data_IF_187210785623
#
_entry.id   IF_187210785623
#
_cell.length_a   1.000
_cell.length_b   1.000
_cell.length_c   1.000
_cell.angle_alpha   90.00
_cell.angle_beta   90.00
_cell.angle_gamma   90.00
#
_symmetry.space_group_name_H-M   'P 1'
#
loop_
_entity.id
_entity.type
_entity.pdbx_description
1 polymer ?
#
# COMPACT_ATOMS: atom_id res chain seq x y z
N UNK A 1 -8.82 -30.89 31.05
CA UNK A 1 -8.25 -31.69 29.36
C UNK A 1 -7.48 -30.82 28.95
N UNK A 2 -6.27 -30.59 28.81
CA UNK A 2 -5.21 -29.81 27.90
C UNK A 2 -5.08 -30.66 26.74
N UNK A 3 -5.15 -30.47 25.51
CA UNK A 3 -4.69 -31.19 24.67
C UNK A 3 -3.06 -31.47 24.52
N UNK A 4 -2.74 -32.82 24.33
CA UNK A 4 -1.35 -32.86 23.97
C UNK A 4 -0.38 -31.68 23.12
N UNK A 5 0.35 -31.62 23.42
CA UNK A 5 1.08 -30.62 22.60
C UNK A 5 0.84 -30.52 21.05
N UNK A 6 -0.14 -29.63 20.51
CA UNK A 6 -0.30 -29.58 18.98
C UNK A 6 0.48 -28.80 18.91
N UNK A 7 1.44 -28.52 17.44
CA UNK A 7 2.23 -27.47 16.78
C UNK A 7 1.43 -27.56 15.97
N UNK A 8 0.48 -25.75 16.14
CA UNK A 8 0.05 -25.36 15.05
C UNK A 8 0.51 -24.27 14.30
N UNK A 9 0.83 -24.26 12.61
CA UNK A 9 1.73 -23.41 11.39
C UNK A 9 0.60 -23.19 10.60
N UNK A 10 0.91 -21.66 10.33
CA UNK A 10 0.00 -21.00 9.26
C UNK A 10 0.48 -21.89 7.72
N UNK A 11 -0.99 -22.56 7.00
CA UNK A 11 -0.81 -23.24 5.79
C UNK A 11 -0.04 -22.17 4.65
N UNK A 12 -0.79 -20.85 4.69
CA UNK A 12 -0.03 -19.66 3.91
C UNK A 12 0.81 -18.30 4.62
N UNK A 13 1.93 -18.43 3.48
CA UNK A 13 3.35 -17.76 4.17
C UNK A 13 2.20 -16.00 3.97
N UNK A 14 1.44 -15.42 3.33
CA UNK A 14 0.90 -14.59 2.91
C UNK A 14 -0.54 -14.50 3.42
N UNK A 15 -0.70 -14.05 4.27
CA UNK A 15 -2.16 -13.33 5.14
C UNK A 15 -2.47 -12.23 5.37
N UNK A 16 -3.33 -11.55 4.23
CA UNK A 16 -2.98 -10.41 3.92
C UNK A 16 -4.56 -9.58 3.83
N UNK A 17 -4.67 -8.36 4.95
CA UNK A 17 -5.65 -7.49 4.68
C UNK A 17 -5.43 -6.40 3.83
N UNK A 18 -6.96 -5.72 3.02
CA UNK A 18 -6.87 -4.74 2.23
C UNK A 18 -7.24 -3.63 2.81
N UNK A 19 -6.90 -2.19 3.24
CA UNK A 19 -8.12 -1.00 2.83
C UNK A 19 -8.44 -0.51 1.64
N UNK A 20 -9.48 0.09 1.99
CA UNK A 20 -9.96 1.14 0.11
C UNK A 20 -10.13 2.48 1.40
N UNK A 21 -9.23 2.89 1.75
CA UNK A 21 -9.19 3.90 2.56
C UNK A 21 -8.41 4.91 1.79
N UNK A 22 -9.29 5.80 1.25
CA UNK A 22 -8.47 7.48 0.61
C UNK A 22 -8.03 8.60 1.95
N UNK A 23 -6.84 8.92 1.46
CA UNK A 23 -6.45 10.41 2.54
C UNK A 23 -7.63 10.91 2.84
N UNK A 24 -7.72 11.65 1.34
CA UNK A 24 -8.55 13.00 1.23
C UNK A 24 -10.41 12.36 1.32
N UNK A 25 -11.01 12.46 1.51
CA UNK A 25 -12.40 12.32 1.65
C UNK A 25 -12.62 12.42 -0.38
N UNK A 26 -13.31 11.64 -1.29
CA UNK A 26 -13.41 11.51 -2.52
C UNK A 26 -14.77 12.39 -2.57
N UNK A 27 -15.58 12.51 -3.19
CA UNK A 27 -16.71 13.27 -3.06
C UNK A 27 -17.74 11.95 -3.66
N UNK A 28 -17.48 11.15 -4.17
CA UNK A 28 -18.35 9.75 -4.81
C UNK A 28 -17.72 8.71 -3.83
N UNK A 29 -16.40 8.30 -3.39
CA UNK A 29 -16.23 7.10 -2.72
C UNK A 29 -16.19 6.95 -1.38
N UNK A 30 -16.26 8.21 -0.47
CA UNK A 30 -16.25 8.46 0.58
C UNK A 30 -14.41 8.68 1.24
N UNK A 31 -14.39 8.75 2.43
CA UNK A 31 -12.72 8.10 3.16
C UNK A 31 -12.82 6.74 3.06
N UNK A 32 -13.97 5.95 2.98
CA UNK A 32 -13.56 4.36 2.96
C UNK A 32 -14.28 3.95 1.75
N UNK A 33 -13.83 3.33 0.79
CA UNK A 33 -14.47 2.97 -0.05
C UNK A 33 -14.98 1.61 -0.15
N UNK A 34 -16.44 1.87 -0.60
CA UNK A 34 -17.09 0.69 0.24
C UNK A 34 -16.94 0.36 1.51
N UNK A 35 -16.94 1.35 2.30
CA UNK A 35 -16.67 1.63 3.32
C UNK A 35 -18.07 2.00 4.28
N UNK A 36 -18.49 0.59 5.39
CA UNK A 36 -20.07 0.47 6.08
C UNK A 36 -19.89 0.76 7.46
N UNK A 37 -18.20 0.82 7.75
CA UNK A 37 -18.06 0.70 9.76
C UNK A 37 -17.79 1.90 10.34
N UNK A 38 -17.99 3.63 9.62
CA UNK A 38 -17.30 4.61 10.18
C UNK A 38 -15.99 5.03 8.84
N UNK A 39 -15.18 6.07 9.14
CA UNK A 39 -14.23 6.37 8.99
C UNK A 39 -12.76 5.98 8.80
N UNK A 40 -11.86 6.26 8.33
CA UNK A 40 -10.54 5.76 8.36
C UNK A 40 -10.24 5.80 9.21
N UNK A 41 -9.42 4.59 9.96
CA UNK A 41 -8.54 4.49 11.29
C UNK A 41 -6.90 5.21 10.70
N UNK A 42 -6.51 5.41 9.82
CA UNK A 42 -4.93 5.53 9.64
C UNK A 42 -5.60 7.32 9.12
N UNK A 43 -6.45 7.81 8.37
CA UNK A 43 -6.34 9.01 7.62
C UNK A 43 -7.57 9.89 8.71
N UNK A 44 -7.20 11.23 8.58
CA UNK A 44 -8.14 12.31 8.48
C UNK A 44 -8.12 13.45 7.86
N UNK A 45 -8.74 14.47 7.58
CA UNK A 45 -8.56 15.56 6.95
C UNK A 45 -7.23 15.58 5.95
N UNK A 46 -7.15 14.63 5.16
CA UNK A 46 -6.27 15.08 4.36
C UNK A 46 -4.41 13.98 4.44
N UNK A 47 -4.42 13.97 6.03
CA UNK A 47 -3.37 13.13 6.18
C UNK A 47 -3.48 12.39 7.67
N UNK A 48 -2.13 11.75 7.82
CA UNK A 48 -2.31 10.45 9.04
C UNK A 48 -2.84 11.02 10.46
N UNK A 49 -3.56 10.58 11.02
CA UNK A 49 -3.96 10.44 12.57
C UNK A 49 -3.11 11.23 13.14
N UNK A 50 -3.01 12.36 14.24
CA UNK A 50 -1.74 12.38 14.53
C UNK A 50 -2.11 11.16 16.04
N UNK A 51 -2.55 10.93 16.80
CA UNK A 51 -3.39 9.80 17.33
C UNK A 51 -3.66 8.86 16.74
N UNK A 52 -2.67 7.45 16.80
CA UNK A 52 -2.58 6.22 16.26
C UNK A 52 -2.30 5.24 17.24
N UNK A 53 -3.19 4.98 18.58
CA UNK A 53 -3.69 4.37 19.55
C UNK A 53 -4.13 3.25 19.27
N UNK A 54 -5.19 3.98 17.93
CA UNK A 54 -6.67 2.76 17.95
C UNK A 54 -5.96 1.53 16.40
N UNK A 55 -4.90 2.16 16.16
CA UNK A 55 -3.74 1.91 14.60
C UNK A 55 -3.48 0.63 15.44
N UNK A 56 -2.91 1.25 16.90
CA UNK A 56 -2.10 -0.23 17.94
C UNK A 56 -3.21 -1.07 17.91
N UNK A 57 -3.78 -0.97 18.66
CA UNK A 57 -4.92 -1.80 18.75
C UNK A 57 -5.68 -2.81 18.06
N UNK A 58 -5.83 -2.20 16.77
CA UNK A 58 -5.75 -2.97 15.77
C UNK A 58 -4.90 -3.81 15.12
N UNK A 59 -3.43 -3.34 14.80
CA UNK A 59 -2.18 -3.96 14.95
C UNK A 59 -2.44 -5.53 15.63
N UNK A 60 -2.86 -5.49 17.18
CA UNK A 60 -2.71 -6.05 18.00
C UNK A 60 -3.92 -7.55 17.80
N UNK A 61 -5.30 -6.79 17.14
CA UNK A 61 -6.15 -7.44 16.90
C UNK A 61 -5.81 -8.64 15.42
N UNK A 62 -5.18 -8.00 14.47
CA UNK A 62 -4.66 -8.81 13.43
C UNK A 62 -3.83 -10.00 13.77
N UNK A 63 -2.59 -9.42 14.58
CA UNK A 63 -1.93 -10.41 15.24
C UNK A 63 -2.12 -11.96 15.89
N UNK A 64 -3.49 -11.39 16.45
CA UNK A 64 -4.23 -12.36 17.05
C UNK A 64 -5.50 -13.38 16.42
N UNK A 65 -5.46 -12.57 14.91
CA UNK A 65 -6.14 -13.66 14.02
C UNK A 65 -4.62 -14.08 12.88
N UNK A 66 -3.89 -14.08 13.27
CA UNK A 66 -2.72 -14.99 12.52
C UNK A 66 -2.52 -13.88 11.36
N UNK A 67 -3.03 -12.73 10.88
CA UNK A 67 -2.45 -11.70 9.77
C UNK A 67 -1.11 -11.31 10.24
N UNK A 68 -0.24 -11.20 8.87
CA UNK A 68 1.19 -10.75 8.67
C UNK A 68 1.25 -9.71 8.04
N UNK A 69 0.37 -9.06 7.24
CA UNK A 69 0.75 -7.88 6.07
C UNK A 69 -1.17 -6.84 6.35
N UNK A 70 -1.19 -6.05 5.70
CA UNK A 70 -1.56 -4.83 5.72
C UNK A 70 -1.63 -4.29 4.55
N UNK A 71 -2.84 -3.78 3.38
CA UNK A 71 -2.18 -2.68 2.80
C UNK A 71 -3.16 -1.63 3.50
N UNK A 72 -2.57 -0.18 3.40
CA UNK A 72 -3.09 0.49 4.00
C UNK A 72 -4.14 2.09 3.50
N UNK A 73 -3.75 1.93 2.16
CA UNK A 73 -4.78 3.13 1.53
C UNK A 73 -5.28 2.04 0.03
N UNK A 74 -6.34 2.64 -0.51
CA UNK A 74 -7.42 2.58 -1.46
C UNK A 74 -6.44 1.89 -2.85
N UNK A 75 -6.77 0.73 -3.37
CA UNK A 75 -6.11 0.19 -4.40
C UNK A 75 -6.34 1.75 -6.14
N UNK A 76 -7.79 2.76 -5.84
CA UNK A 76 -7.40 3.61 -6.37
C UNK A 76 -6.76 4.60 -5.95
N UNK A 77 -5.46 4.65 -6.63
CA UNK A 77 -4.49 6.05 -6.03
C UNK A 77 -4.92 6.81 -6.83
N UNK A 78 -5.15 7.80 -6.32
CA UNK A 78 -5.35 9.31 -6.82
C UNK A 78 -3.64 10.00 -6.63
N UNK A 79 -3.88 11.41 -6.47
CA UNK A 79 -2.83 12.43 -6.33
C UNK A 79 -2.06 12.44 -4.88
N UNK A 80 -3.38 12.26 -3.81
CA UNK A 80 -2.88 12.35 -2.37
C UNK A 80 -2.26 10.92 -2.10
N UNK A 81 -2.71 9.91 -2.23
CA UNK A 81 -2.28 8.57 -2.25
C UNK A 81 -0.78 8.13 -3.01
N UNK A 82 -0.81 8.64 -3.75
CA UNK A 82 0.19 8.41 -4.79
C UNK A 82 1.90 9.96 -3.86
N UNK A 83 1.77 10.60 -3.20
CA UNK A 83 2.43 11.21 -2.34
C UNK A 83 2.83 10.42 -1.21
N UNK A 84 2.22 9.34 -0.62
CA UNK A 84 3.10 8.71 0.30
C UNK A 84 4.07 7.43 -0.16
N UNK A 85 4.46 7.68 -1.06
CA UNK A 85 5.59 6.61 -1.79
C UNK A 85 6.76 8.03 -2.07
N UNK A 86 6.26 9.04 -1.38
CA UNK A 86 7.59 10.53 -1.54
C UNK A 86 7.54 11.20 -0.35
N UNK A 87 6.64 12.22 -0.01
CA UNK A 87 6.88 13.22 0.86
C UNK A 87 6.26 12.40 2.29
N UNK A 88 4.67 11.72 1.85
CA UNK A 88 4.04 11.35 3.19
C UNK A 88 5.03 9.70 3.30
N UNK A 89 6.15 9.15 2.82
CA UNK A 89 7.23 8.40 3.57
C UNK A 89 7.29 8.74 4.78
N UNK A 90 7.43 9.64 5.39
CA UNK A 90 7.67 10.19 7.05
C UNK A 90 6.32 9.10 7.70
N UNK A 91 5.17 9.56 7.72
CA UNK A 91 3.60 9.17 7.65
C UNK A 91 3.20 7.84 7.60
N UNK A 92 3.61 7.44 6.91
CA UNK A 92 3.67 5.56 6.13
C UNK A 92 4.09 4.84 7.30
N UNK A 93 5.73 5.79 7.59
CA UNK A 93 6.70 5.01 8.40
C UNK A 93 5.87 5.22 10.22
N UNK A 94 5.34 6.24 10.38
CA UNK A 94 4.31 6.35 11.54
C UNK A 94 3.19 5.27 11.96
N UNK A 95 2.94 4.82 10.72
CA UNK A 95 1.66 3.71 10.69
C UNK A 95 2.54 2.43 11.05
N UNK A 96 3.63 2.23 10.37
CA UNK A 96 3.98 0.79 9.98
C UNK A 96 4.43 0.37 11.59
N UNK A 97 5.32 1.51 12.37
CA UNK A 97 5.44 1.29 13.70
C UNK A 97 5.10 0.78 14.59
N UNK A 98 3.28 1.24 14.16
CA UNK A 98 2.61 0.57 15.06
C UNK A 98 2.19 -1.04 15.28
N UNK A 99 2.68 -1.59 13.53
CA UNK A 99 2.06 -3.17 13.08
C UNK A 99 3.29 -3.76 13.72
N UNK A 100 4.51 -3.18 13.79
CA UNK A 100 6.05 -3.41 13.82
C UNK A 100 6.18 -4.48 15.03
N UNK A 101 5.46 -4.38 16.01
CA UNK A 101 5.49 -5.68 17.42
C UNK A 101 4.76 -7.02 17.32
N UNK A 102 3.88 -6.44 16.53
CA UNK A 102 3.14 -7.85 15.87
C UNK A 102 3.31 -8.14 14.79
N UNK A 103 4.81 -8.12 14.56
CA UNK A 103 5.22 -8.43 12.87
C UNK A 103 4.70 -8.62 11.95
N UNK A 104 3.93 -7.84 12.00
CA UNK A 104 2.60 -7.78 10.39
C UNK A 104 3.76 -6.17 9.63
N UNK A 105 3.65 -6.57 8.38
CA UNK A 105 4.40 -5.51 7.52
C UNK A 105 3.25 -4.73 6.62
N UNK A 106 3.80 -3.52 6.74
CA UNK A 106 2.63 -2.27 6.13
C UNK A 106 2.78 -2.38 4.60
N UNK A 107 1.57 -2.75 3.78
CA UNK A 107 2.06 -2.06 2.49
C UNK A 107 1.28 -1.23 1.83
N UNK A 108 2.06 -0.35 0.67
CA UNK A 108 0.90 0.21 -0.08
C UNK A 108 0.49 -0.11 -1.19
N UNK A 109 -1.00 0.19 -1.68
CA UNK A 109 -1.04 0.12 -3.07
C UNK A 109 -0.57 1.27 -3.89
N UNK A 110 -0.12 1.05 -5.41
CA UNK A 110 0.55 1.85 -6.24
C UNK A 110 0.42 2.27 -7.29
N UNK A 111 0.05 3.35 -7.92
CA UNK A 111 -0.43 3.47 -8.95
C UNK A 111 0.38 3.04 -10.20
N UNK A 112 -0.12 2.62 -11.34
CA UNK A 112 0.93 1.92 -12.40
C UNK A 112 1.64 3.66 -13.13
N UNK A 113 0.47 4.54 -12.85
CA UNK A 113 0.72 6.01 -13.49
C UNK A 113 1.73 6.70 -13.01
N UNK A 114 2.22 6.29 -11.52
CA UNK A 114 3.39 7.23 -10.81
C UNK A 114 4.25 7.05 -11.19
N UNK A 115 5.02 7.05 -12.39
CA UNK A 115 6.29 7.24 -13.11
C UNK A 115 5.63 9.25 -13.87
N UNK A 116 4.28 9.01 -14.50
CA UNK A 116 3.59 10.07 -14.80
C UNK A 116 3.43 11.45 -13.83
N UNK A 117 2.64 10.42 -13.03
CA UNK A 117 1.85 11.60 -11.92
C UNK A 117 2.53 12.17 -11.15
N UNK A 118 3.86 10.95 -10.50
CA UNK A 118 5.00 11.63 -9.12
C UNK A 118 6.22 12.27 -10.00
N UNK A 119 6.82 11.61 -11.47
CA UNK A 119 7.87 11.69 -11.76
C UNK A 119 7.90 13.28 -13.21
N UNK A 120 6.82 13.49 -13.34
CA UNK A 120 6.77 14.30 -14.37
C UNK A 120 7.17 13.46 -15.68
N UNK A 121 7.09 11.97 -15.82
CA UNK A 121 7.39 11.45 -17.40
C UNK A 121 6.21 11.61 -18.22
N UNK A 122 6.45 12.00 -19.58
CA UNK A 122 5.26 11.98 -20.41
C UNK A 122 4.88 10.40 -20.85
N UNK A 123 5.03 8.87 -20.04
CA UNK A 123 4.73 7.87 -19.98
C UNK A 123 4.85 7.08 -19.11
N UNK A 124 4.62 6.13 -18.86
CA UNK A 124 4.42 4.79 -17.73
C UNK A 124 5.13 3.56 -18.04
N UNK A 125 5.41 3.59 -19.99
CA UNK A 125 5.87 2.29 -20.37
C UNK A 125 6.88 1.94 -19.19
N UNK A 126 6.57 0.58 -18.65
CA UNK A 126 7.39 -0.53 -17.90
C UNK A 126 8.70 -0.81 -18.31
N UNK A 127 9.03 -0.92 -19.35
CA UNK A 127 9.99 -1.53 -20.52
C UNK A 127 10.97 0.31 -20.59
N UNK A 128 10.35 1.07 -20.55
CA UNK A 128 11.20 2.20 -20.71
C UNK A 128 12.29 2.47 -19.98
N UNK A 129 13.95 3.09 -20.01
CA UNK A 129 14.59 3.35 -19.16
C UNK A 129 14.40 4.03 -18.18
N UNK A 130 13.65 5.55 -18.93
CA UNK A 130 13.55 6.33 -17.73
C UNK A 130 12.20 6.39 -16.93
N UNK A 131 11.54 5.41 -17.12
CA UNK A 131 10.57 4.76 -15.94
C UNK A 131 11.00 4.03 -14.99
N UNK A 132 12.02 2.92 -15.40
CA UNK A 132 12.84 2.60 -14.59
C UNK A 132 13.46 2.94 -13.71
N UNK A 133 14.18 3.77 -14.26
CA UNK A 133 15.03 4.96 -13.30
C UNK A 133 14.72 5.43 -12.06
N UNK A 134 13.55 5.93 -12.80
CA UNK A 134 12.43 6.74 -11.29
C UNK A 134 11.61 5.82 -10.89
N UNK A 135 11.47 4.67 -10.86
CA UNK A 135 10.93 3.43 -10.02
C UNK A 135 11.94 3.13 -8.81
N UNK A 136 12.85 2.82 -9.57
CA UNK A 136 14.28 2.57 -9.09
C UNK A 136 14.40 3.26 -7.83
N UNK A 137 14.90 4.73 -8.14
CA UNK A 137 15.02 5.40 -7.09
C UNK A 137 13.98 5.32 -5.68
N UNK A 138 12.71 5.61 -6.82
CA UNK A 138 11.90 5.75 -5.63
C UNK A 138 11.92 4.21 -4.24
N UNK A 139 12.33 3.19 -4.89
CA UNK A 139 12.32 1.93 -4.51
C UNK A 139 13.93 2.30 -3.10
N UNK A 140 14.97 2.78 -3.41
CA UNK A 140 15.97 3.59 -3.13
C UNK A 140 15.64 4.01 -2.18
N UNK A 141 14.64 4.81 -1.71
CA UNK A 141 14.71 5.83 -1.22
C UNK A 141 13.27 5.41 0.31
N UNK A 142 12.77 5.15 -0.15
CA UNK A 142 11.40 4.18 0.84
C UNK A 142 11.97 2.96 1.67
N UNK A 143 13.38 2.39 0.93
CA UNK A 143 14.10 1.25 1.50
C UNK A 143 15.01 1.94 2.75
N UNK A 144 15.67 3.05 2.13
CA UNK A 144 16.22 3.65 3.08
C UNK A 144 15.70 4.25 4.23
N UNK A 145 14.55 5.04 4.57
CA UNK A 145 13.80 4.87 5.16
C UNK A 145 13.20 3.94 6.39
N UNK A 146 12.77 3.04 5.65
CA UNK A 146 11.91 2.27 6.26
C UNK A 146 12.36 0.49 5.56
N UNK A 147 13.24 -0.29 5.78
CA UNK A 147 13.20 -1.37 5.15
C UNK A 147 12.31 -2.73 5.59
N UNK A 148 11.30 -1.96 6.25
CA UNK A 148 9.92 -3.36 6.20
C UNK A 148 9.16 -3.13 5.50
N UNK A 149 9.08 -1.80 5.15
CA UNK A 149 8.48 -0.96 4.18
C UNK A 149 7.57 -1.53 2.80
N UNK A 150 6.53 -2.48 2.47
CA UNK A 150 6.53 -3.16 1.33
C UNK A 150 5.34 -2.40 0.55
N UNK A 151 5.49 -2.81 -1.17
CA UNK A 151 4.45 -2.28 -2.04
C UNK A 151 3.82 -3.30 -2.33
N UNK A 152 2.12 -3.35 -2.84
CA UNK A 152 1.48 -4.49 -2.97
C UNK A 152 1.16 -3.31 -4.46
N UNK A 153 1.20 -4.25 -5.45
CA UNK A 153 0.66 -4.46 -6.82
C UNK A 153 -1.06 -4.47 -6.64
N UNK A 154 -2.31 -3.37 -6.53
CA UNK A 154 -3.33 -3.75 -6.96
C UNK A 154 -3.82 -2.88 -7.99
N UNK A 155 -3.86 -3.03 -8.91
CA UNK A 155 -5.16 -2.41 -9.90
C UNK A 155 -6.54 -2.22 -9.77
N UNK A 156 -7.00 -0.93 -9.25
CA UNK A 156 -8.15 -0.66 -9.52
C UNK A 156 -8.59 -0.69 -10.55
N UNK A 157 -9.97 -0.18 -11.03
CA UNK A 157 -10.91 -0.30 -12.34
C UNK A 157 -10.33 0.94 -12.75
N UNK A 158 -8.95 1.33 -13.28
CA UNK A 158 -8.58 2.70 -14.47
C UNK A 158 -8.99 2.43 -15.39
N UNK A 159 -9.91 3.47 -16.42
CA UNK A 159 -9.69 3.46 -17.63
C UNK A 159 -8.31 4.78 -18.06
N UNK A 160 -7.69 4.53 -18.80
CA UNK A 160 -6.78 5.57 -19.83
C UNK A 160 -5.09 4.78 -19.63
N UNK A 161 -4.20 5.71 -19.90
CA UNK A 161 -2.46 5.16 -20.10
C UNK A 161 -2.23 4.75 -18.31
N UNK A 162 -3.00 4.15 -17.52
CA UNK A 162 -2.14 3.70 -16.24
C UNK A 162 -2.49 1.81 -16.54
N UNK A 163 -2.35 1.82 -17.98
CA UNK A 163 -2.18 -0.32 -17.71
C UNK A 163 -0.75 -0.38 -18.59
N UNK A 164 -0.06 -1.56 -18.54
CA UNK A 164 0.55 -1.88 -19.23
C UNK A 164 0.44 -2.11 -20.88
N UNK A 165 -1.32 -2.65 -20.82
CA UNK A 165 -1.68 -2.72 -22.35
C UNK A 165 -2.15 -1.56 -23.17
N UNK A 166 -1.77 -0.39 -22.16
CA UNK A 166 -1.75 1.03 -23.35
C UNK A 166 -0.49 1.46 -24.15
N UNK A 167 0.69 0.44 -23.27
CA UNK A 167 1.80 0.41 -24.01
C UNK A 167 2.34 -1.23 -24.79
N UNK A 168 1.05 -1.63 -25.29
CA UNK A 168 1.47 -3.11 -25.93
C UNK A 168 2.19 -3.84 -25.01
N UNK A 169 1.74 -3.76 -24.30
CA UNK A 169 2.50 -5.01 -22.88
C UNK A 169 1.96 -5.55 -22.03
N UNK A 170 2.00 -6.69 -21.27
CA UNK A 170 1.49 -7.66 -21.00
C UNK A 170 0.91 -7.05 -19.22
N UNK A 171 0.49 -8.24 -18.48
CA UNK A 171 0.52 -8.03 -16.67
C UNK A 171 2.15 -8.15 -15.94
N UNK A 172 2.89 -8.90 -16.55
CA UNK A 172 4.00 -9.46 -16.00
C UNK A 172 4.96 -8.45 -16.52
N UNK A 173 4.85 -7.91 -17.59
CA UNK A 173 6.20 -6.54 -17.67
C UNK A 173 5.60 -5.26 -16.80
N UNK A 174 4.42 -5.04 -16.53
CA UNK A 174 4.33 -3.97 -15.51
C UNK A 174 4.44 -4.62 -14.51
N UNK A 175 4.30 -5.76 -13.55
CA UNK A 175 4.24 -6.15 -12.34
C UNK A 175 6.21 -6.31 -12.13
N UNK A 176 7.34 -6.35 -13.10
CA UNK A 176 8.30 -6.70 -13.09
C UNK A 176 9.71 -5.34 -12.91
N UNK A 177 8.28 -4.38 -13.45
CA UNK A 177 9.41 -2.99 -13.00
C UNK A 177 9.06 -2.77 -12.02
N UNK A 178 7.72 -3.22 -11.10
CA UNK A 178 7.06 -2.96 -9.91
C UNK A 178 7.60 -3.49 -8.96
N UNK A 179 8.65 -4.59 -9.39
CA UNK A 179 8.60 -5.96 -8.45
C UNK A 179 9.39 -5.50 -7.38
N UNK A 180 9.68 -6.06 -6.09
CA UNK A 180 10.28 -5.85 -5.32
C UNK A 180 11.84 -5.67 -5.39
#
# INVERSE_FOLDING_TARGET
>A
DALPGSRHVPAHALRMLDHWDNIDVHPVMGQVERGYAGGSIFYADGTVRDDLSRVGAYARLLAASGINRVSVNNVNVHRTEALLLTEGLGDVARIAEQFRPWGIRVHLAVSFAAPMTLGGLPTCDPLGPRCRRVVAGRRERRLRRDPRLRRVRRQGRLRGPARPFAYGRDHADGANVLAP
#
